data_IF_051150409901
#
_entry.id   IF_051150409901
#
_cell.length_a   1.000
_cell.length_b   1.000
_cell.length_c   1.000
_cell.angle_alpha   90.00
_cell.angle_beta   90.00
_cell.angle_gamma   90.00
#
_symmetry.space_group_name_H-M   'P 1'
#
loop_
_entity.id
_entity.type
_entity.pdbx_description
1 polymer ?
#
# COMPACT_ATOMS: atom_id res chain seq x y z
N UNK A 1 14.71 -59.92 22.69
CA UNK A 1 13.39 -58.91 22.78
C UNK A 1 13.84 -57.84 22.40
N UNK A 2 13.48 -57.63 21.08
CA UNK A 2 13.56 -55.84 20.83
C UNK A 2 12.95 -54.78 21.11
N UNK A 3 13.73 -53.99 22.23
CA UNK A 3 13.52 -52.81 22.51
C UNK A 3 13.23 -51.55 20.69
N UNK A 4 12.06 -51.47 21.17
CA UNK A 4 11.59 -50.68 19.86
C UNK A 4 11.65 -48.91 20.58
N UNK A 5 12.84 -47.99 19.56
CA UNK A 5 13.10 -46.72 20.16
C UNK A 5 11.93 -45.93 20.11
N UNK A 6 12.11 -45.11 21.27
CA UNK A 6 10.46 -44.25 21.06
C UNK A 6 10.71 -42.84 20.23
N UNK A 7 11.84 -42.61 19.23
CA UNK A 7 12.28 -41.67 18.57
C UNK A 7 11.73 -41.04 17.55
N UNK A 8 10.68 -41.82 16.86
CA UNK A 8 9.75 -41.83 15.68
C UNK A 8 8.50 -40.71 15.59
N UNK A 9 8.51 -40.22 16.50
CA UNK A 9 7.68 -39.10 16.58
C UNK A 9 7.90 -38.01 16.75
N UNK A 10 9.03 -37.28 15.70
CA UNK A 10 9.52 -36.10 15.38
C UNK A 10 7.77 -35.58 14.61
N UNK A 11 7.42 -34.89 15.12
CA UNK A 11 6.22 -34.19 14.51
C UNK A 11 7.02 -33.40 13.28
N UNK A 12 6.60 -34.15 11.89
CA UNK A 12 7.01 -32.86 11.02
C UNK A 12 6.32 -31.25 11.44
N UNK A 13 6.83 -30.61 11.40
CA UNK A 13 6.78 -29.26 11.14
C UNK A 13 5.24 -28.87 10.22
N UNK A 14 4.07 -29.33 10.62
CA UNK A 14 2.82 -28.99 10.27
C UNK A 14 2.66 -27.34 9.80
N UNK A 15 2.96 -27.26 8.41
CA UNK A 15 2.80 -26.06 7.58
C UNK A 15 2.37 -24.90 8.07
N UNK A 16 3.04 -24.11 9.34
CA UNK A 16 1.64 -23.09 10.00
C UNK A 16 1.07 -22.58 9.21
N UNK A 17 -0.20 -21.75 9.75
CA UNK A 17 -0.82 -20.93 9.50
C UNK A 17 -0.49 -19.67 8.73
N UNK A 18 -0.64 -18.66 7.94
CA UNK A 18 -0.45 -17.34 7.50
C UNK A 18 -0.05 -16.87 8.90
N UNK A 19 1.03 -16.19 9.30
CA UNK A 19 1.34 -15.17 10.08
C UNK A 19 0.25 -14.07 9.85
N UNK A 20 -0.46 -14.30 11.11
CA UNK A 20 -1.05 -12.82 11.02
C UNK A 20 -0.54 -11.54 10.93
N UNK A 21 0.47 -11.37 11.32
CA UNK A 21 1.28 -9.98 11.30
C UNK A 21 1.53 -9.57 9.58
N UNK A 22 2.12 -11.19 8.85
CA UNK A 22 2.15 -10.79 7.82
C UNK A 22 0.92 -10.82 6.75
N UNK A 23 -0.16 -11.13 7.03
CA UNK A 23 -1.63 -10.80 6.40
C UNK A 23 -1.72 -9.22 6.53
N UNK A 24 -1.54 -8.33 8.19
CA UNK A 24 -1.99 -7.36 8.13
C UNK A 24 -0.84 -6.41 7.54
N UNK A 25 0.50 -6.85 7.81
CA UNK A 25 1.45 -5.82 6.52
C UNK A 25 0.99 -6.01 5.15
N UNK A 26 0.60 -7.07 4.57
CA UNK A 26 0.12 -7.11 3.18
C UNK A 26 -1.01 -6.34 2.84
N UNK A 27 -2.00 -6.36 3.99
CA UNK A 27 -3.24 -5.22 3.62
C UNK A 27 -2.70 -4.01 3.68
N UNK A 28 -1.74 -3.69 4.93
CA UNK A 28 -1.46 -2.23 5.02
C UNK A 28 -0.52 -1.49 3.77
N UNK A 29 0.31 -2.79 3.04
CA UNK A 29 1.05 -2.12 2.60
C UNK A 29 0.25 -1.94 0.86
N UNK A 30 -1.04 -2.83 0.36
CA UNK A 30 -2.12 -2.22 -0.59
C UNK A 30 -2.91 -1.39 -0.35
N UNK A 31 -3.23 -1.15 1.19
CA UNK A 31 -3.71 0.12 1.27
C UNK A 31 -3.16 1.55 0.66
N UNK A 32 -1.94 1.06 1.48
CA UNK A 32 -1.41 2.38 1.52
C UNK A 32 -0.62 2.90 0.01
N UNK A 33 -0.58 1.67 -0.99
CA UNK A 33 -0.52 1.66 -2.52
C UNK A 33 -1.64 2.40 -3.29
N UNK A 34 -2.63 2.03 -2.91
CA UNK A 34 -3.69 2.64 -3.17
C UNK A 34 -4.27 4.28 -2.38
N UNK A 35 -4.23 4.61 -1.75
CA UNK A 35 -4.02 5.53 -0.68
C UNK A 35 -2.77 6.55 -1.96
N UNK A 36 -1.27 6.05 -1.87
CA UNK A 36 -0.88 6.84 -3.04
C UNK A 36 -1.44 7.15 -4.65
N UNK A 37 -1.85 6.04 -5.26
CA UNK A 37 -2.66 6.47 -6.29
C UNK A 37 -4.09 7.29 -6.04
N UNK A 38 -4.55 7.14 -5.07
CA UNK A 38 -5.99 8.17 -4.96
C UNK A 38 -4.85 9.62 -4.60
N UNK A 39 -4.12 9.35 -4.36
CA UNK A 39 -3.52 11.09 -3.56
C UNK A 39 -2.93 11.36 -5.33
N UNK A 40 -2.04 10.75 -5.97
CA UNK A 40 -1.31 11.44 -7.24
C UNK A 40 -2.62 12.13 -8.09
N UNK A 41 -3.35 11.06 -8.24
CA UNK A 41 -4.89 11.48 -9.20
C UNK A 41 -5.87 12.71 -8.47
N UNK A 42 -5.78 12.77 -7.30
CA UNK A 42 -6.60 14.05 -6.52
C UNK A 42 -5.43 15.59 -7.36
N UNK A 43 -4.37 15.43 -7.05
CA UNK A 43 -3.20 16.59 -7.35
C UNK A 43 -3.43 16.70 -8.79
N UNK A 44 -3.50 15.82 -9.81
CA UNK A 44 -3.35 15.56 -11.43
C UNK A 44 -5.00 16.38 -11.56
N UNK A 45 -5.54 16.15 -11.00
CA UNK A 45 -7.40 16.59 -11.08
C UNK A 45 -7.15 18.14 -10.58
N UNK A 46 -6.47 18.58 -9.23
CA UNK A 46 -6.44 19.83 -9.03
C UNK A 46 -5.48 20.96 -10.33
N UNK A 47 -4.24 20.40 -10.27
CA UNK A 47 -3.35 21.08 -11.39
C UNK A 47 -4.29 21.29 -12.47
N UNK A 48 -5.02 20.20 -12.84
CA UNK A 48 -5.88 20.64 -14.07
C UNK A 48 -6.78 21.49 -14.35
N UNK A 49 -7.63 21.78 -13.31
CA UNK A 49 -8.61 22.36 -12.25
C UNK A 49 -7.99 24.05 -12.64
N UNK A 50 -6.87 23.95 -11.72
CA UNK A 50 -5.98 25.13 -12.02
C UNK A 50 -6.11 25.86 -12.98
N UNK A 51 -5.82 25.18 -14.52
CA UNK A 51 -5.33 25.42 -15.61
C UNK A 51 -6.16 25.80 -15.89
N UNK A 52 -7.24 25.16 -16.04
CA UNK A 52 -9.12 25.44 -16.39
C UNK A 52 -9.38 26.90 -16.16
N UNK A 53 -9.22 27.06 -14.94
CA UNK A 53 -9.26 28.59 -14.46
C UNK A 53 -9.04 29.85 -14.84
N UNK A 54 -7.50 29.40 -15.68
CA UNK A 54 -6.91 30.42 -16.82
C UNK A 54 -7.35 30.26 -17.86
N UNK A 55 -8.09 29.59 -18.50
CA UNK A 55 -8.01 29.05 -19.41
C UNK A 55 -9.38 29.88 -20.30
N UNK A 56 -9.59 30.53 -21.84
CA UNK A 56 -10.38 30.57 -22.30
C UNK A 56 -11.61 29.79 -22.33
N UNK A 57 -12.88 30.62 -22.18
CA UNK A 57 -14.25 29.73 -22.17
C UNK A 57 -14.17 29.33 -23.67
N UNK A 58 -13.97 29.11 -24.55
CA UNK A 58 -14.13 28.10 -25.92
C UNK A 58 -13.25 27.74 -26.47
N UNK A 59 -11.78 27.37 -25.28
CA UNK A 59 -10.68 26.50 -25.23
C UNK A 59 -11.35 24.61 -24.82
N UNK A 60 -10.52 24.04 -25.55
CA UNK A 60 -10.89 22.35 -25.46
C UNK A 60 -10.49 22.21 -24.69
N UNK A 61 -9.98 22.44 -23.60
CA UNK A 61 -9.95 22.07 -22.07
C UNK A 61 -11.27 22.17 -21.10
N UNK A 62 -12.08 22.95 -21.76
CA UNK A 62 -13.55 23.23 -20.97
C UNK A 62 -14.34 22.62 -21.36
N UNK A 63 -14.62 21.75 -22.76
CA UNK A 63 -15.30 20.67 -23.19
C UNK A 63 -15.25 19.36 -21.89
N UNK A 64 -16.54 18.96 -20.99
CA UNK A 64 -16.71 18.12 -20.36
C UNK A 64 -16.36 16.72 -21.00
N UNK A 65 -16.93 16.47 -22.37
CA UNK A 65 -16.40 15.26 -22.88
C UNK A 65 -14.65 14.35 -22.78
N UNK A 66 -13.75 15.93 -22.80
CA UNK A 66 -12.47 15.69 -22.66
C UNK A 66 -12.28 15.28 -21.30
N UNK A 67 -13.19 15.88 -20.48
CA UNK A 67 -12.33 15.89 -18.76
C UNK A 67 -12.80 14.43 -18.37
N UNK A 68 -13.72 13.76 -18.86
CA UNK A 68 -14.21 12.33 -18.40
C UNK A 68 -13.04 11.55 -19.00
N UNK A 69 -12.77 11.37 -19.89
CA UNK A 69 -11.55 11.14 -21.07
C UNK A 69 -10.31 11.02 -20.20
N UNK A 70 -10.14 12.52 -19.68
CA UNK A 70 -8.36 12.64 -18.83
C UNK A 70 -8.86 12.18 -17.29
N UNK A 71 -9.66 12.17 -16.94
CA UNK A 71 -10.36 11.87 -15.53
C UNK A 71 -9.61 9.92 -15.65
N UNK A 72 -10.08 9.22 -16.59
CA UNK A 72 -9.44 7.97 -16.49
C UNK A 72 -8.28 7.93 -16.97
N UNK A 73 -7.76 8.46 -17.88
CA UNK A 73 -6.48 8.99 -18.39
C UNK A 73 -5.51 8.99 -17.01
N UNK A 74 -5.34 10.06 -16.07
CA UNK A 74 -5.46 10.12 -14.89
C UNK A 74 -5.26 9.42 -13.91
N UNK A 75 -6.03 8.57 -13.82
CA UNK A 75 -6.11 7.17 -13.12
C UNK A 75 -5.37 6.02 -13.18
N UNK A 76 -5.47 5.81 -14.39
CA UNK A 76 -4.42 4.89 -15.23
C UNK A 76 -3.07 5.26 -14.55
N UNK A 77 -2.70 6.42 -14.78
CA UNK A 77 -1.37 6.88 -14.77
C UNK A 77 -0.92 6.92 -13.63
N UNK A 78 -1.78 7.56 -12.33
CA UNK A 78 -1.34 7.56 -10.86
C UNK A 78 -1.47 6.23 -10.55
N UNK A 79 -2.05 4.98 -10.76
CA UNK A 79 -2.21 3.95 -10.64
C UNK A 79 -0.53 3.04 -11.09
N UNK A 80 -0.46 3.91 -11.88
CA UNK A 80 0.99 2.74 -12.96
C UNK A 80 2.51 3.88 -12.00
N UNK A 81 2.17 5.14 -11.19
CA UNK A 81 3.05 5.72 -10.43
C UNK A 81 3.54 5.05 -9.40
N UNK A 82 2.10 4.79 -8.70
CA UNK A 82 1.63 4.28 -7.11
C UNK A 82 2.65 2.90 -7.24
N UNK A 83 2.17 2.18 -7.94
CA UNK A 83 2.62 0.45 -8.22
C UNK A 83 4.11 0.95 -8.59
N UNK A 84 4.91 1.93 -9.18
CA UNK A 84 6.14 2.00 -9.17
C UNK A 84 6.82 2.15 -7.97
N UNK A 85 6.18 2.91 -6.51
CA UNK A 85 6.47 3.54 -5.47
C UNK A 85 7.32 4.68 -6.40
N UNK A 86 6.84 5.63 -6.87
CA UNK A 86 7.35 6.46 -7.97
C UNK A 86 7.62 7.86 -6.81
N UNK A 87 6.79 7.96 -5.58
CA UNK A 87 6.40 9.34 -4.92
C UNK A 87 6.74 8.84 -3.48
N UNK A 88 6.80 7.43 -3.07
CA UNK A 88 7.20 7.25 -1.76
C UNK A 88 6.07 7.18 -0.48
N UNK A 89 5.14 7.94 -0.78
CA UNK A 89 4.29 8.31 0.01
C UNK A 89 3.77 6.77 0.65
N UNK A 90 3.65 5.97 -0.10
CA UNK A 90 3.32 4.61 0.36
C UNK A 90 3.98 4.22 1.37
N UNK A 91 5.10 3.96 1.45
CA UNK A 91 6.71 3.79 1.98
C UNK A 91 6.20 4.54 3.16
N UNK A 92 6.34 5.67 3.58
CA UNK A 92 6.30 6.68 4.78
C UNK A 92 5.14 6.61 5.41
N UNK A 93 4.12 6.51 5.00
CA UNK A 93 2.64 6.03 5.42
C UNK A 93 2.52 4.40 6.16
N UNK A 94 3.51 3.34 5.83
CA UNK A 94 3.36 2.53 6.13
C UNK A 94 4.96 2.53 7.83
N UNK A 95 5.61 3.28 7.27
CA UNK A 95 6.62 3.40 8.41
C UNK A 95 6.30 4.22 9.66
N UNK A 96 5.19 5.01 9.08
CA UNK A 96 4.68 5.59 10.28
C UNK A 96 3.64 4.62 11.19
N UNK A 97 2.60 4.14 9.91
CA UNK A 97 1.20 3.59 10.88
C UNK A 97 2.09 2.40 11.27
N UNK A 98 2.53 1.15 10.81
CA UNK A 98 3.19 -0.21 11.51
C UNK A 98 3.86 -0.20 12.84
N UNK A 99 4.85 0.86 13.21
CA UNK A 99 5.09 1.07 14.04
C UNK A 99 4.02 1.72 15.58
N UNK A 100 3.19 2.89 15.27
CA UNK A 100 2.25 2.87 15.91
C UNK A 100 1.29 1.92 15.59
N UNK A 101 0.75 0.81 15.02
CA UNK A 101 0.01 -0.11 15.61
C UNK A 101 0.28 -1.74 16.27
N UNK A 102 1.83 -1.29 16.66
CA UNK A 102 2.10 -2.75 18.08
C UNK A 102 2.70 -3.61 16.74
N UNK A 103 2.78 -3.63 15.52
CA UNK A 103 3.14 -4.52 14.52
C UNK A 103 5.10 -4.54 14.35
N UNK A 104 5.68 -3.64 14.95
CA UNK A 104 7.16 -3.61 15.30
C UNK A 104 7.49 -5.05 15.79
N UNK A 105 8.52 -5.76 14.97
CA UNK A 105 8.97 -7.19 15.70
C UNK A 105 10.30 -7.10 16.47
N UNK A 106 9.98 -5.55 17.30
CA UNK A 106 10.92 -5.30 18.66
C UNK A 106 9.95 -6.23 20.14
N UNK A 107 11.18 -7.49 20.84
CA UNK A 107 10.65 -7.87 21.69
C UNK A 107 10.51 -6.62 22.67
N UNK A 108 9.91 -6.46 23.82
CA UNK A 108 10.22 -6.27 24.93
C UNK A 108 11.62 -6.36 25.58
N UNK A 109 12.68 -5.23 25.63
CA UNK A 109 13.37 -5.77 26.40
C UNK A 109 13.32 -5.56 27.60
N UNK A 110 13.55 -6.98 27.86
CA UNK A 110 13.50 -7.54 29.51
C UNK A 110 14.50 -6.31 30.63
N UNK A 111 14.10 -6.08 31.32
CA UNK A 111 14.89 -5.34 32.68
C UNK A 111 15.46 -6.25 33.00
N UNK A 112 17.05 -6.03 33.06
CA UNK A 112 18.04 -6.81 34.06
C UNK A 112 18.00 -6.57 35.35
N UNK A 113 17.38 -7.47 36.05
CA UNK A 113 17.65 -7.53 37.85
C UNK A 113 17.98 -8.62 38.21
#
# INVERSE_FOLDING_TARGET
MTELDPSLHAALPLAGAPDDKARVKAQATDAAVKFEAFFIKQMLTQMRAGARALADEDSAENKPVNQDMLDIADGMVADALAKQRAFGIADLMLRQVLPAAGLSSDPPASPST
#
